data_IF_805078554036
#
_entry.id   IF_805078554036
#
_cell.length_a   1.000
_cell.length_b   1.000
_cell.length_c   1.000
_cell.angle_alpha   90.00
_cell.angle_beta   90.00
_cell.angle_gamma   90.00
#
_symmetry.space_group_name_H-M   'P 1'
#
loop_
_entity.id
_entity.type
_entity.pdbx_description
1 polymer ?
#
# COMPACT_ATOMS: atom_id res chain seq x y z
N UNK A 1 11.49 -0.12 -19.79
CA UNK A 1 10.50 -0.42 -18.84
C UNK A 1 10.96 -1.74 -18.13
N UNK A 2 10.54 -1.51 -16.91
CA UNK A 2 10.80 -2.90 -15.82
C UNK A 2 9.79 -3.86 -16.39
N UNK A 3 10.19 -5.24 -16.73
CA UNK A 3 9.41 -6.74 -16.53
C UNK A 3 9.93 -7.46 -15.32
N UNK A 4 9.14 -8.63 -15.47
CA UNK A 4 9.41 -9.85 -14.51
C UNK A 4 10.61 -10.74 -14.76
N UNK A 5 10.79 -10.94 -16.41
CA UNK A 5 12.89 -11.02 -16.41
C UNK A 5 13.40 -10.10 -15.97
N UNK A 6 13.57 -8.59 -16.19
CA UNK A 6 14.56 -8.41 -15.56
C UNK A 6 14.88 -7.81 -14.36
N UNK A 7 13.59 -7.69 -13.35
CA UNK A 7 13.59 -8.07 -12.03
C UNK A 7 14.37 -9.29 -11.75
N UNK A 8 13.78 -10.10 -11.97
CA UNK A 8 14.56 -11.75 -11.52
C UNK A 8 16.05 -11.48 -11.86
N UNK A 9 16.79 -10.91 -13.21
CA UNK A 9 17.86 -10.87 -13.35
C UNK A 9 18.58 -9.66 -12.35
N UNK A 10 17.49 -8.91 -11.93
CA UNK A 10 18.65 -7.74 -10.87
C UNK A 10 18.36 -8.41 -9.69
N UNK A 11 17.48 -9.34 -9.08
CA UNK A 11 17.60 -9.84 -7.83
C UNK A 11 18.70 -10.80 -8.13
N UNK A 12 18.80 -11.40 -8.69
CA UNK A 12 19.96 -12.49 -8.94
C UNK A 12 21.48 -11.67 -8.92
N UNK A 13 21.56 -10.33 -9.59
CA UNK A 13 22.77 -9.49 -9.17
C UNK A 13 23.19 -9.35 -7.88
N UNK A 14 21.98 -8.58 -7.26
CA UNK A 14 22.34 -8.06 -5.83
C UNK A 14 22.07 -9.24 -4.96
N UNK A 15 21.95 -10.59 -5.07
CA UNK A 15 21.31 -11.60 -4.24
C UNK A 15 20.43 -11.13 -3.08
N UNK A 16 19.73 -10.83 -3.59
CA UNK A 16 18.21 -10.61 -2.81
C UNK A 16 18.22 -12.06 -2.60
N UNK A 17 17.90 -12.52 -1.26
CA UNK A 17 17.11 -13.29 -0.96
C UNK A 17 15.30 -13.58 -1.03
N UNK A 18 15.32 -14.95 -1.61
CA UNK A 18 13.75 -15.23 -1.90
C UNK A 18 12.68 -14.89 -0.92
N UNK A 19 11.99 -13.93 -0.79
CA UNK A 19 10.96 -13.64 0.02
C UNK A 19 9.74 -14.38 0.15
N UNK A 20 9.06 -14.50 0.81
CA UNK A 20 7.97 -15.40 1.02
C UNK A 20 6.87 -14.43 1.35
N UNK A 21 5.71 -13.69 1.30
CA UNK A 21 5.02 -12.81 2.12
C UNK A 21 4.29 -14.00 2.85
N UNK A 22 3.98 -14.24 3.84
CA UNK A 22 3.13 -15.07 4.81
C UNK A 22 1.95 -14.59 4.86
N UNK A 23 0.99 -14.88 4.10
CA UNK A 23 -0.55 -14.56 4.43
C UNK A 23 -1.25 -14.95 4.71
N UNK A 24 -1.88 -14.17 6.16
CA UNK A 24 -2.71 -14.73 7.05
C UNK A 24 -3.74 -13.54 7.31
N UNK A 25 -4.82 -14.59 7.92
CA UNK A 25 -6.38 -13.09 7.78
C UNK A 25 -6.01 -12.65 8.80
N UNK A 26 -5.64 -11.07 9.45
CA UNK A 26 -5.25 -10.94 10.53
C UNK A 26 -6.80 -10.56 11.44
N UNK A 27 -6.63 -10.99 12.54
CA UNK A 27 -7.73 -10.65 13.31
C UNK A 27 -7.35 -9.48 14.34
N UNK A 28 -7.93 -7.67 13.73
CA UNK A 28 -7.31 -6.65 14.17
C UNK A 28 -8.89 -6.42 15.26
N UNK A 29 -8.19 -5.64 16.64
CA UNK A 29 -9.26 -5.11 17.50
C UNK A 29 -9.00 -3.81 17.44
N UNK A 30 -9.78 -2.71 17.96
CA UNK A 30 -9.75 -2.02 18.29
C UNK A 30 -9.98 -0.75 17.17
N UNK A 31 -10.09 -1.33 16.25
CA UNK A 31 -10.79 -0.49 14.77
C UNK A 31 -11.68 0.92 15.35
N UNK A 32 -11.72 1.80 14.44
CA UNK A 32 -13.19 2.46 14.03
C UNK A 32 -13.64 2.61 12.91
N UNK A 33 -14.93 2.37 13.19
CA UNK A 33 -15.81 2.39 11.86
C UNK A 33 -15.69 2.84 10.74
N UNK A 34 -15.26 2.72 9.64
CA UNK A 34 -15.26 3.84 8.50
C UNK A 34 -15.70 2.88 7.06
N UNK A 35 -16.69 3.75 6.31
CA UNK A 35 -17.13 3.10 5.12
C UNK A 35 -16.95 3.70 3.72
N UNK A 36 -16.06 5.05 4.09
CA UNK A 36 -15.09 5.43 3.29
C UNK A 36 -14.46 6.27 3.28
N UNK A 37 -12.53 6.15 2.65
CA UNK A 37 -11.60 6.79 2.63
C UNK A 37 -11.46 7.35 1.85
N UNK A 38 -10.39 9.01 1.68
CA UNK A 38 -10.11 9.44 0.96
C UNK A 38 -8.03 9.54 0.80
N UNK A 39 -7.67 9.60 -0.02
CA UNK A 39 -6.37 9.74 -0.33
C UNK A 39 -6.16 10.68 -1.60
N UNK A 40 -6.34 12.00 -1.09
CA UNK A 40 -6.41 13.31 -1.58
C UNK A 40 -5.05 13.52 -2.76
N UNK A 41 -4.27 12.92 -2.21
CA UNK A 41 -2.92 13.12 -2.91
C UNK A 41 -2.64 12.49 -4.38
N UNK A 42 -3.64 11.26 -4.35
CA UNK A 42 -3.51 10.46 -4.97
C UNK A 42 -5.08 10.37 -6.04
N UNK A 43 -6.12 11.31 -5.61
CA UNK A 43 -7.51 11.70 -6.01
C UNK A 43 -8.12 10.48 -6.17
N UNK A 44 -7.97 10.06 -4.67
CA UNK A 44 -8.33 8.35 -4.55
C UNK A 44 -9.87 8.02 -3.58
N UNK A 45 -10.36 7.36 -4.06
CA UNK A 45 -11.53 7.33 -2.75
C UNK A 45 -11.81 5.82 -2.85
N UNK A 46 -11.46 5.11 -2.03
CA UNK A 46 -12.26 4.03 -1.57
C UNK A 46 -13.21 3.60 -0.50
N UNK A 47 -14.24 2.75 -0.81
CA UNK A 47 -15.51 2.54 -0.49
C UNK A 47 -15.89 1.09 -0.06
N UNK A 48 -15.97 1.27 1.27
CA UNK A 48 -16.06 -0.37 1.56
C UNK A 48 -17.39 -1.14 1.48
N UNK A 49 -17.72 -2.24 0.66
CA UNK A 49 -18.52 -3.00 0.65
C UNK A 49 -18.78 -4.35 1.37
N UNK A 50 -19.91 -3.77 1.82
CA UNK A 50 -20.03 -4.86 3.49
C UNK A 50 -20.66 -6.66 2.40
N UNK A 51 -20.93 -5.92 1.50
CA UNK A 51 -21.95 -7.75 0.84
C UNK A 51 -20.15 -8.66 0.49
N UNK A 52 -19.56 -7.78 -0.12
CA UNK A 52 -18.24 -8.87 -0.56
C UNK A 52 -17.45 -8.67 0.72
N UNK A 53 -17.30 -7.92 1.94
CA UNK A 53 -16.17 -7.83 2.70
C UNK A 53 -15.24 -7.07 1.85
N UNK A 54 -14.56 -6.04 0.55
CA UNK A 54 -14.08 -5.54 0.31
C UNK A 54 -13.98 -4.21 -0.05
N UNK A 55 -12.89 -3.34 -0.36
CA UNK A 55 -13.12 -2.17 -0.73
C UNK A 55 -12.99 -1.77 -2.65
N UNK A 56 -13.43 -1.30 -2.49
CA UNK A 56 -13.70 -0.53 -4.32
C UNK A 56 -13.25 0.82 -4.16
N UNK A 57 -12.44 0.71 -5.75
CA UNK A 57 -11.44 2.45 -5.86
C UNK A 57 -11.91 3.34 -6.96
N UNK A 58 -12.40 4.32 -6.22
CA UNK A 58 -12.18 5.36 -7.36
C UNK A 58 -10.61 5.94 -7.42
N UNK A 59 -10.22 6.99 -8.84
CA UNK A 59 -9.49 7.76 -8.69
C UNK A 59 -9.87 8.69 -9.83
N UNK A 60 -9.31 9.69 -9.50
CA UNK A 60 -9.79 11.11 -10.12
C UNK A 60 -11.37 11.21 -10.52
N UNK A 61 -12.39 10.34 -9.68
CA UNK A 61 -13.63 10.44 -10.04
C UNK A 61 -13.93 9.04 -10.66
N UNK A 62 -13.28 8.48 -11.52
CA UNK A 62 -13.27 7.14 -12.33
C UNK A 62 -13.23 5.61 -11.08
N UNK A 63 -14.48 4.85 -11.66
CA UNK A 63 -13.90 3.67 -10.82
C UNK A 63 -12.73 2.58 -11.48
N UNK A 64 -12.45 2.56 -10.34
CA UNK A 64 -10.90 1.45 -11.36
C UNK A 64 -11.16 -0.01 -11.34
N UNK A 65 -10.89 -0.25 -12.11
CA UNK A 65 -11.41 -1.79 -12.84
C UNK A 65 -10.21 -2.88 -13.63
N UNK A 66 -10.39 -4.07 -13.29
CA UNK A 66 -9.33 -4.71 -13.90
C UNK A 66 -9.35 -4.75 -15.50
N UNK A 67 -8.45 -4.37 -16.10
CA UNK A 67 -8.88 -4.49 -17.70
C UNK A 67 -8.83 -5.61 -18.25
N UNK A 68 -8.66 -6.29 -17.87
CA UNK A 68 -8.88 -7.79 -17.88
C UNK A 68 -10.35 -8.66 -17.96
N UNK A 69 -11.21 -8.19 -17.02
CA UNK A 69 -12.22 -8.59 -16.55
C UNK A 69 -13.35 -7.57 -16.82
N UNK A 70 -13.05 -7.00 -16.96
CA UNK A 70 -13.76 -5.41 -17.08
C UNK A 70 -14.90 -5.61 -15.62
N UNK A 71 -14.09 -5.95 -14.66
CA UNK A 71 -14.51 -6.05 -12.81
C UNK A 71 -13.81 -4.92 -12.15
N UNK A 72 -14.65 -3.89 -11.39
CA UNK A 72 -14.43 -3.42 -10.01
C UNK A 72 -13.09 -4.15 -9.96
N UNK A 73 -11.92 -3.04 -8.79
CA UNK A 73 -11.36 -3.69 -7.89
C UNK A 73 -12.04 -4.33 -6.43
N UNK A 74 -11.22 -5.70 -6.42
CA UNK A 74 -11.78 -6.25 -4.80
C UNK A 74 -11.15 -6.26 -3.84
N UNK A 75 -10.32 -5.02 -2.92
CA UNK A 75 -9.54 -4.92 -2.30
C UNK A 75 -9.93 -5.10 -0.62
N UNK A 76 -9.20 -6.16 -0.37
CA UNK A 76 -9.42 -7.08 0.45
C UNK A 76 -8.58 -6.18 1.77
N UNK A 77 -7.90 -5.40 1.62
CA UNK A 77 -7.16 -5.02 2.69
C UNK A 77 -6.93 -3.14 1.92
N UNK A 78 -6.96 -1.76 2.16
CA UNK A 78 -6.08 -0.90 1.99
C UNK A 78 -5.37 -0.35 3.23
N UNK A 79 -4.23 -0.20 2.57
CA UNK A 79 -2.69 0.66 3.88
C UNK A 79 -2.80 1.71 2.84
N UNK A 80 -2.85 2.81 3.72
CA UNK A 80 -2.14 4.32 3.70
C UNK A 80 -0.43 4.56 4.25
N UNK A 81 0.52 4.50 3.51
CA UNK A 81 1.79 4.68 4.41
C UNK A 81 2.18 6.36 4.73
N UNK A 82 2.40 6.89 5.23
CA UNK A 82 3.10 7.85 4.89
C UNK A 82 4.07 8.11 5.95
N UNK A 83 5.21 8.46 4.50
CA UNK A 83 6.79 8.92 4.39
C UNK A 83 6.95 10.53 4.77
N UNK A 84 8.12 10.21 5.05
CA UNK A 84 9.07 11.95 3.92
C UNK A 84 9.31 11.71 2.68
N UNK A 85 8.83 12.94 2.09
CA UNK A 85 8.95 12.97 0.78
C UNK A 85 9.88 14.31 0.35
N UNK A 86 11.07 14.24 -0.64
CA UNK A 86 11.93 15.49 -0.87
C UNK A 86 12.23 15.35 -1.91
N UNK A 87 12.15 16.99 -2.84
CA UNK A 87 12.54 16.98 -4.22
C UNK A 87 13.79 16.42 -4.68
N UNK A 88 14.13 15.71 -5.55
CA UNK A 88 15.17 16.19 -5.89
C UNK A 88 15.49 17.34 -6.79
N UNK A 89 16.71 17.63 -6.73
CA UNK A 89 17.04 18.75 -7.98
C UNK A 89 17.89 18.05 -9.42
N UNK A 90 16.73 17.04 -9.52
CA UNK A 90 16.85 16.44 -11.16
C UNK A 90 15.65 16.22 -11.12
N UNK A 91 15.80 17.09 -13.04
CA UNK A 91 14.44 16.92 -13.63
C UNK A 91 14.19 16.14 -14.32
N UNK A 92 13.03 15.56 -14.75
CA UNK A 92 12.49 14.36 -15.12
C UNK A 92 12.72 14.34 -16.96
N UNK A 93 13.58 15.51 -17.64
CA UNK A 93 13.82 15.54 -18.95
C UNK A 93 12.92 16.67 -19.56
N UNK A 94 11.47 16.54 -18.48
CA UNK A 94 10.59 17.61 -19.07
C UNK A 94 10.67 18.92 -17.63
N UNK A 95 11.33 18.81 -17.22
CA UNK A 95 11.22 20.40 -15.83
C UNK A 95 10.18 20.15 -14.57
N UNK A 96 9.79 18.59 -14.35
CA UNK A 96 8.91 18.50 -13.37
C UNK A 96 10.54 17.76 -12.29
N UNK A 97 10.81 18.54 -11.28
CA UNK A 97 11.27 17.89 -10.14
C UNK A 97 10.89 16.21 -9.51
N UNK A 98 11.95 15.33 -9.81
CA UNK A 98 11.74 13.96 -9.20
C UNK A 98 11.41 13.88 -7.48
N UNK A 99 10.39 13.30 -7.63
CA UNK A 99 9.87 13.20 -6.13
C UNK A 99 10.79 12.07 -5.22
N UNK A 100 11.06 11.98 -3.93
CA UNK A 100 12.10 11.09 -3.54
C UNK A 100 11.20 10.57 -2.18
N UNK A 101 10.94 9.32 -2.01
CA UNK A 101 10.01 9.00 -0.91
C UNK A 101 11.05 8.27 -0.10
N UNK A 102 10.86 8.61 1.13
CA UNK A 102 11.77 8.01 1.96
C UNK A 102 11.12 6.19 2.69
N UNK A 103 11.51 5.51 2.34
CA UNK A 103 11.02 3.96 2.23
C UNK A 103 11.84 3.27 3.32
N UNK A 104 13.10 3.88 3.56
CA UNK A 104 13.93 3.73 4.42
C UNK A 104 13.78 3.28 5.58
N UNK A 105 13.25 3.91 6.51
CA UNK A 105 13.34 4.24 7.59
C UNK A 105 11.72 3.78 8.16
N UNK A 106 10.78 4.92 8.72
CA UNK A 106 9.60 4.64 9.27
C UNK A 106 8.70 5.36 9.29
N UNK A 107 7.41 5.34 9.39
CA UNK A 107 6.64 6.71 9.19
C UNK A 107 5.13 5.83 9.72
N UNK A 108 4.04 6.56 9.99
CA UNK A 108 2.71 6.46 10.36
C UNK A 108 1.87 5.78 9.10
N UNK A 109 1.24 4.98 9.49
CA UNK A 109 0.19 3.80 8.98
C UNK A 109 -1.21 3.92 9.36
N UNK A 110 -1.70 4.06 8.29
CA UNK A 110 -3.75 4.01 8.27
C UNK A 110 -3.95 2.57 7.54
N UNK A 111 -4.14 1.58 8.25
CA UNK A 111 -5.12 -0.02 7.82
C UNK A 111 -6.69 0.11 7.72
N UNK A 112 -7.20 -0.13 6.58
CA UNK A 112 -8.46 -0.46 6.31
C UNK A 112 -8.40 -1.58 6.24
N UNK A 113 -9.56 -2.73 6.93
CA UNK A 113 -9.92 -3.48 7.10
C UNK A 113 -10.90 -3.83 7.44
N UNK A 114 -11.87 -5.00 6.50
CA UNK A 114 -13.25 -5.06 7.13
C UNK A 114 -14.27 -3.54 7.23
N UNK A 115 -14.04 -2.68 6.89
CA UNK A 115 -15.27 -1.71 7.45
C UNK A 115 -14.61 -0.80 8.62
N UNK A 116 -13.68 -1.00 8.93
CA UNK A 116 -12.59 -0.40 9.84
C UNK A 116 -11.50 0.38 9.98
N UNK A 117 -10.81 1.26 10.38
CA UNK A 117 -9.55 1.96 10.58
C UNK A 117 -8.96 1.61 11.36
N UNK A 118 -7.81 1.56 11.26
CA UNK A 118 -6.63 1.26 12.40
C UNK A 118 -5.13 2.26 11.75
N UNK A 119 -5.11 2.99 13.61
CA UNK A 119 -3.95 3.53 13.25
C UNK A 119 -2.32 2.26 13.45
N UNK A 120 -1.38 2.75 13.16
CA UNK A 120 0.06 2.36 13.43
C UNK A 120 1.13 2.83 12.82
N UNK A 121 2.20 2.03 12.99
CA UNK A 121 3.00 2.29 11.93
C UNK A 121 4.04 1.31 11.17
N UNK A 122 4.57 1.98 9.81
CA UNK A 122 5.60 0.63 9.18
C UNK A 122 6.74 1.42 9.81
N UNK A 123 7.74 0.65 9.27
CA UNK A 123 9.27 0.24 9.31
C UNK A 123 9.89 -0.43 8.25
N UNK A 124 11.08 -0.07 7.63
CA UNK A 124 12.18 -1.25 6.75
C UNK A 124 13.22 -1.39 7.77
N UNK A 125 13.61 -2.32 8.37
CA UNK A 125 14.26 -3.15 9.28
C UNK A 125 15.53 -3.21 8.45
N UNK A 126 15.23 -3.22 6.84
CA UNK A 126 16.44 -3.61 5.91
C UNK A 126 15.80 -2.74 4.79
N UNK A 127 17.12 -2.41 4.23
CA UNK A 127 17.10 -1.45 2.93
C UNK A 127 16.45 -2.45 1.26
N UNK A 128 16.47 -3.55 1.59
CA UNK A 128 16.40 -4.72 0.94
C UNK A 128 15.34 -5.52 1.45
N UNK A 129 14.76 -5.41 2.64
CA UNK A 129 13.91 -6.17 2.96
C UNK A 129 12.48 -5.47 2.51
N UNK A 130 11.77 -6.70 3.35
CA UNK A 130 9.81 -6.16 3.21
C UNK A 130 10.01 -5.10 4.33
N UNK A 131 8.60 -4.07 3.97
CA UNK A 131 8.40 -3.01 5.00
C UNK A 131 7.65 -4.31 6.04
N UNK A 132 7.54 -3.65 7.89
CA UNK A 132 6.72 -4.25 8.68
C UNK A 132 6.01 -3.35 9.38
N UNK A 133 4.57 -3.78 9.44
CA UNK A 133 3.55 -3.10 9.83
C UNK A 133 2.72 -3.66 11.04
N UNK A 134 2.76 -2.75 12.28
CA UNK A 134 2.24 -2.48 13.69
C UNK A 134 1.08 -1.52 13.79
N UNK A 135 0.01 -2.06 14.23
CA UNK A 135 -0.61 -1.25 14.89
C UNK A 135 -0.47 -0.42 16.20
N UNK A 136 -0.87 0.65 16.67
CA UNK A 136 -1.08 1.62 17.36
C UNK A 136 -0.88 0.85 18.81
N UNK A 137 -1.54 -0.36 18.89
CA UNK A 137 -2.21 -1.48 20.08
C UNK A 137 -0.45 -2.50 20.43
N UNK A 138 0.29 -2.17 19.19
CA UNK A 138 1.41 -2.96 19.63
C UNK A 138 1.72 -3.90 18.74
N UNK A 139 -0.02 -4.28 18.04
CA UNK A 139 -0.16 -5.64 17.46
C UNK A 139 0.26 -5.59 15.57
N UNK A 140 0.67 -6.62 15.25
CA UNK A 140 1.74 -6.83 14.37
C UNK A 140 0.51 -6.97 12.72
N UNK A 141 0.69 -6.76 11.74
CA UNK A 141 -0.27 -6.92 10.87
C UNK A 141 0.15 -7.82 9.87
N UNK A 142 -0.22 -8.60 9.81
CA UNK A 142 -0.33 -9.79 8.60
C UNK A 142 -1.11 -9.39 7.60
N UNK A 143 -1.05 -9.50 6.08
CA UNK A 143 -1.07 -9.30 5.14
C UNK A 143 -2.29 -10.09 4.38
N UNK A 144 -3.90 -10.12 4.27
CA UNK A 144 -5.09 -11.07 4.19
C UNK A 144 -4.73 -11.69 2.74
N UNK A 145 -5.15 -13.14 2.31
CA UNK A 145 -5.25 -13.51 1.26
C UNK A 145 -6.33 -12.80 0.75
N UNK A 146 -5.53 -12.23 -0.60
CA UNK A 146 -6.41 -10.99 -1.55
C UNK A 146 -5.42 -10.29 -2.55
N UNK A 147 -6.10 -9.37 -2.74
CA UNK A 147 -5.55 -7.81 -3.19
C UNK A 147 -5.51 -6.67 -1.83
N UNK A 148 -3.59 -6.82 -1.86
CA UNK A 148 -3.96 -5.33 -0.65
C UNK A 148 -3.25 -4.56 -1.01
N UNK A 149 -3.97 -3.27 -0.98
CA UNK A 149 -3.42 -1.69 -1.57
C UNK A 149 -3.09 -1.08 -0.68
N UNK A 150 -1.59 -0.86 -1.55
CA UNK A 150 -0.93 0.20 -0.46
C UNK A 150 -0.95 1.92 -1.00
N UNK A 151 -1.30 2.86 -0.44
CA UNK A 151 -1.04 4.09 -0.91
C UNK A 151 0.60 4.80 -0.36
N UNK A 152 1.01 5.32 -1.07
CA UNK A 152 1.90 5.91 -0.44
C UNK A 152 2.21 7.07 -0.50
N UNK A 153 1.84 8.51 0.65
CA UNK A 153 2.14 9.47 0.77
C UNK A 153 2.99 10.27 1.90
N UNK A 154 2.72 11.42 1.44
CA UNK A 154 3.68 12.32 2.22
C UNK A 154 3.29 12.53 3.84
#
# INVERSE_FOLDING_TARGET
MINGDKVAAAEGLFGLPSYTIPKSRPNLGGGTAVSTTNVDEHYSTYSYDAATGTYTKKEEGHLYSDASLSQPLHIEMLMVIHTREWLLDVGDGHGAHIHDFELDTNGRLDVFYKGQQYGGTWASTDSHGPLVFQLDSGQPVTLPPGLVWIDVTR
#
